data_IF_472285398172
#
_entry.id   IF_472285398172
#
_cell.length_a   1.000
_cell.length_b   1.000
_cell.length_c   1.000
_cell.angle_alpha   90.00
_cell.angle_beta   90.00
_cell.angle_gamma   90.00
#
_symmetry.space_group_name_H-M   'P 1'
#
loop_
_entity.id
_entity.type
_entity.pdbx_description
1 polymer ?
#
# COMPACT_ATOMS: atom_id res chain seq x y z
N UNK A 1 0.15 -61.04 -13.12
CA UNK A 1 0.93 -62.11 -13.99
C UNK A 1 0.84 -62.99 -14.60
N UNK A 2 1.66 -63.65 -15.64
CA UNK A 2 1.02 -64.43 -16.91
C UNK A 2 0.34 -63.38 -18.14
N UNK A 3 0.87 -63.12 -19.03
CA UNK A 3 1.37 -63.62 -19.81
C UNK A 3 0.28 -64.41 -21.22
N UNK A 4 0.49 -64.32 -22.58
CA UNK A 4 0.91 -63.09 -23.79
C UNK A 4 0.33 -63.93 -25.23
N UNK A 5 0.20 -63.40 -25.65
CA UNK A 5 0.35 -63.97 -27.54
C UNK A 5 -0.67 -64.71 -28.06
N UNK A 6 -1.23 -64.45 -29.19
CA UNK A 6 -1.09 -63.91 -30.51
C UNK A 6 -1.34 -65.12 -31.55
N UNK A 7 -1.99 -65.07 -32.74
CA UNK A 7 -1.81 -65.19 -34.42
C UNK A 7 -2.65 -65.29 -34.98
N UNK A 8 -2.54 -64.29 -35.66
CA UNK A 8 -2.90 -64.14 -37.51
C UNK A 8 -3.58 -65.29 -38.17
N UNK A 9 -4.27 -65.21 -39.66
CA UNK A 9 -4.19 -64.46 -40.94
C UNK A 9 -5.50 -63.82 -41.55
N UNK A 10 -5.61 -62.53 -42.06
CA UNK A 10 -5.04 -62.25 -43.04
C UNK A 10 -5.24 -62.81 -44.63
N UNK A 11 -6.65 -62.30 -45.44
CA UNK A 11 -6.65 -62.05 -46.73
C UNK A 11 -6.96 -60.49 -47.59
N UNK A 12 -6.62 -60.15 -48.46
CA UNK A 12 -6.41 -58.97 -49.02
C UNK A 12 -7.73 -59.46 -50.38
N UNK A 13 -8.07 -57.96 -51.02
CA UNK A 13 -8.85 -57.98 -52.36
C UNK A 13 -8.13 -56.53 -52.49
N UNK A 14 -7.68 -56.50 -53.84
CA UNK A 14 -7.88 -55.23 -54.75
C UNK A 14 -8.99 -54.88 -54.80
N UNK A 15 -9.12 -53.69 -55.23
CA UNK A 15 -9.77 -53.17 -56.60
C UNK A 15 -10.46 -51.84 -56.77
N UNK A 16 -9.88 -50.78 -57.29
CA UNK A 16 -10.51 -50.04 -58.03
C UNK A 16 -11.56 -48.85 -57.46
N UNK A 17 -11.37 -47.71 -56.80
CA UNK A 17 -11.22 -46.94 -57.93
C UNK A 17 -12.02 -45.63 -58.58
N UNK A 18 -12.37 -44.74 -58.17
CA UNK A 18 -13.40 -43.82 -58.88
C UNK A 18 -13.47 -42.23 -57.93
N UNK A 19 -12.22 -41.44 -58.40
CA UNK A 19 -12.41 -40.00 -57.99
C UNK A 19 -13.60 -39.44 -58.05
N UNK A 20 -14.22 -39.29 -56.84
CA UNK A 20 -15.09 -37.82 -57.08
C UNK A 20 -15.06 -36.90 -56.66
N UNK A 21 -14.31 -35.59 -57.36
CA UNK A 21 -14.33 -34.41 -56.82
C UNK A 21 -15.18 -33.75 -55.99
N UNK A 22 -15.47 -33.85 -54.78
CA UNK A 22 -16.10 -33.33 -53.70
C UNK A 22 -15.68 -31.97 -53.24
N UNK A 23 -16.31 -30.97 -54.41
CA UNK A 23 -16.00 -29.50 -53.98
C UNK A 23 -16.77 -29.17 -52.60
N UNK A 24 -16.25 -29.36 -51.90
CA UNK A 24 -16.28 -28.97 -50.54
C UNK A 24 -17.34 -27.45 -50.61
N UNK A 25 -18.49 -26.94 -50.52
CA UNK A 25 -18.82 -25.78 -50.38
C UNK A 25 -18.46 -25.70 -49.03
N UNK A 26 -17.25 -24.82 -48.86
CA UNK A 26 -17.09 -23.58 -47.63
C UNK A 26 -17.93 -22.36 -47.26
N UNK A 27 -19.67 -23.14 -46.22
CA UNK A 27 -19.49 -22.16 -45.85
C UNK A 27 -18.98 -20.98 -45.30
N UNK A 28 -18.99 -19.97 -45.76
CA UNK A 28 -18.51 -19.14 -45.15
C UNK A 28 -18.71 -18.64 -43.49
N UNK A 29 -18.40 -18.43 -42.34
CA UNK A 29 -18.83 -18.50 -40.84
C UNK A 29 -19.08 -17.18 -40.97
N UNK A 30 -20.93 -17.33 -40.90
CA UNK A 30 -21.93 -16.32 -40.75
C UNK A 30 -20.81 -15.04 -39.61
N UNK A 31 -20.41 -13.89 -40.36
CA UNK A 31 -19.95 -12.87 -39.28
C UNK A 31 -21.55 -12.71 -38.32
N UNK A 32 -21.50 -12.71 -37.47
CA UNK A 32 -22.58 -11.83 -36.46
C UNK A 32 -22.58 -10.37 -36.55
N UNK A 33 -23.75 -9.76 -37.25
CA UNK A 33 -23.40 -8.58 -37.54
C UNK A 33 -23.07 -7.76 -35.80
N UNK A 34 -22.09 -6.49 -35.52
CA UNK A 34 -22.06 -6.18 -34.58
C UNK A 34 -23.13 -5.01 -34.52
N UNK A 35 -23.86 -5.35 -33.08
CA UNK A 35 -25.04 -4.43 -32.82
C UNK A 35 -24.87 -3.08 -33.17
N UNK A 36 -25.89 -2.13 -34.37
CA UNK A 36 -25.75 -0.55 -34.40
C UNK A 36 -25.18 0.06 -33.22
N UNK A 37 -25.78 -0.54 -31.97
CA UNK A 37 -25.82 0.33 -30.44
C UNK A 37 -24.63 0.37 -30.26
N UNK A 38 -22.99 -0.28 -30.71
CA UNK A 38 -21.54 -0.44 -30.49
C UNK A 38 -20.86 0.45 -31.12
N UNK A 39 -21.80 1.45 -31.99
CA UNK A 39 -21.43 2.00 -33.36
C UNK A 39 -21.30 3.83 -32.40
N UNK A 40 -21.89 3.65 -31.57
CA UNK A 40 -21.98 5.20 -30.74
C UNK A 40 -20.18 5.64 -30.54
N UNK A 41 -19.94 6.69 -30.55
CA UNK A 41 -18.37 6.91 -29.88
C UNK A 41 -18.72 6.82 -28.33
N UNK A 42 -18.14 5.74 -27.87
CA UNK A 42 -18.09 5.00 -26.02
C UNK A 42 -17.73 6.51 -25.63
N UNK A 43 -18.65 6.05 -24.61
CA UNK A 43 -17.88 7.87 -23.70
C UNK A 43 -16.29 7.77 -23.32
N UNK A 44 -15.76 9.06 -23.91
CA UNK A 44 -14.54 9.26 -23.32
C UNK A 44 -14.16 8.96 -21.90
N UNK A 45 -13.00 8.11 -21.78
CA UNK A 45 -12.76 7.77 -20.59
C UNK A 45 -12.12 9.03 -19.93
N UNK A 46 -13.22 9.70 -18.95
CA UNK A 46 -12.98 10.56 -17.83
C UNK A 46 -11.40 10.62 -17.18
N UNK A 47 -10.99 11.46 -17.27
CA UNK A 47 -9.51 11.54 -17.26
C UNK A 47 -9.38 11.47 -15.63
N UNK A 48 -8.90 10.65 -14.87
CA UNK A 48 -8.56 10.30 -13.51
C UNK A 48 -8.47 11.40 -13.02
N UNK A 49 -9.08 11.95 -12.09
CA UNK A 49 -8.97 12.99 -10.96
C UNK A 49 -7.68 13.10 -10.52
N UNK A 50 -6.48 14.21 -10.63
CA UNK A 50 -5.22 14.38 -10.14
C UNK A 50 -4.86 14.08 -8.87
N UNK A 51 -4.28 13.05 -8.63
CA UNK A 51 -4.15 12.31 -7.59
C UNK A 51 -3.61 13.92 -6.24
N UNK A 52 -4.57 14.10 -5.43
CA UNK A 52 -4.26 15.04 -4.46
C UNK A 52 -2.65 15.67 -4.60
N UNK A 53 -2.43 16.68 -5.04
CA UNK A 53 -1.10 17.40 -4.41
C UNK A 53 -0.32 17.69 -3.53
N UNK A 54 0.16 16.08 -2.85
CA UNK A 54 0.36 16.06 -1.55
C UNK A 54 2.04 17.22 -1.44
N UNK A 55 1.83 18.15 -0.31
CA UNK A 55 3.63 18.83 -0.13
C UNK A 55 4.51 17.86 0.53
N UNK A 56 4.28 16.96 0.85
CA UNK A 56 4.67 15.66 1.70
C UNK A 56 4.03 14.27 0.89
N UNK A 57 4.78 14.31 -0.61
CA UNK A 57 4.31 13.12 -1.42
C UNK A 57 4.72 12.16 -1.05
N UNK A 58 4.49 11.06 -1.53
CA UNK A 58 4.73 9.06 -1.30
C UNK A 58 6.18 9.46 -1.49
N UNK A 59 7.24 8.26 -0.31
CA UNK A 59 8.43 8.28 -0.27
C UNK A 59 9.04 6.13 0.24
N UNK A 60 7.51 5.33 -0.03
CA UNK A 60 7.58 4.14 0.37
C UNK A 60 8.45 3.54 -0.29
N UNK A 61 9.35 3.67 -1.38
CA UNK A 61 9.92 3.42 -2.21
C UNK A 61 11.19 3.41 -1.96
N UNK A 62 11.77 4.65 -0.90
CA UNK A 62 12.64 4.93 -0.05
C UNK A 62 13.68 3.80 0.18
N UNK A 63 14.94 3.44 0.24
CA UNK A 63 15.51 2.62 1.23
C UNK A 63 16.14 3.38 2.63
N UNK A 64 16.13 2.78 3.56
CA UNK A 64 16.51 2.94 5.39
C UNK A 64 17.67 4.33 4.80
N UNK A 65 18.69 3.96 3.97
CA UNK A 65 20.09 4.80 3.90
C UNK A 65 19.39 6.09 3.40
N UNK A 66 18.73 6.39 2.74
CA UNK A 66 17.87 7.62 1.82
C UNK A 66 17.07 8.49 2.39
N UNK A 67 16.84 8.16 3.80
CA UNK A 67 16.70 8.42 4.79
C UNK A 67 17.16 9.51 5.88
N UNK A 68 16.00 10.09 6.61
CA UNK A 68 17.47 10.87 7.64
C UNK A 68 17.31 9.54 8.82
N UNK A 69 18.90 9.84 9.56
CA UNK A 69 19.03 8.52 10.43
C UNK A 69 18.12 8.69 11.72
N UNK A 70 17.47 7.74 12.75
CA UNK A 70 16.68 7.57 13.94
C UNK A 70 16.90 8.46 14.80
N UNK A 71 18.41 8.47 15.25
CA UNK A 71 19.31 9.16 15.71
C UNK A 71 18.82 11.20 15.47
N UNK A 72 18.68 11.13 14.56
CA UNK A 72 18.52 12.59 14.02
C UNK A 72 16.31 12.93 14.33
N UNK A 73 16.10 12.01 14.16
CA UNK A 73 14.06 12.03 14.55
C UNK A 73 14.07 12.12 15.91
N UNK A 74 15.08 11.18 16.86
CA UNK A 74 14.88 11.57 18.15
C UNK A 74 15.51 12.95 18.67
N UNK A 75 16.52 13.25 17.96
CA UNK A 75 16.87 14.41 18.67
C UNK A 75 17.75 14.53 19.93
N UNK A 76 17.47 15.76 20.88
CA UNK A 76 18.43 15.38 22.02
C UNK A 76 17.26 15.40 22.73
N UNK A 77 17.52 14.31 23.83
CA UNK A 77 16.84 13.82 24.52
C UNK A 77 16.49 14.59 26.45
N UNK A 78 15.82 15.15 26.79
CA UNK A 78 15.98 16.05 27.97
C UNK A 78 16.37 14.39 29.22
N UNK A 79 17.26 14.65 30.10
CA UNK A 79 18.12 13.66 31.19
C UNK A 79 16.66 12.84 31.90
N UNK A 80 15.54 13.52 31.89
CA UNK A 80 14.53 12.61 32.44
C UNK A 80 13.56 11.76 31.99
N UNK A 81 14.11 11.46 30.38
CA UNK A 81 13.05 10.97 29.44
C UNK A 81 13.84 10.13 28.91
N UNK A 82 13.03 8.91 28.89
CA UNK A 82 13.56 7.55 28.66
C UNK A 82 12.90 7.35 26.97
N UNK A 83 13.88 6.90 25.93
CA UNK A 83 13.49 6.54 25.11
C UNK A 83 12.68 4.91 24.85
N UNK A 84 11.36 4.97 24.64
CA UNK A 84 11.18 3.15 24.92
C UNK A 84 11.45 2.67 23.77
N UNK A 85 10.74 3.63 22.03
CA UNK A 85 10.89 2.51 20.63
C UNK A 85 11.25 3.74 20.36
N UNK A 86 11.20 3.56 18.60
CA UNK A 86 11.55 4.26 17.42
C UNK A 86 11.52 3.16 16.57
N UNK A 87 10.51 3.61 15.55
CA UNK A 87 10.40 2.54 14.09
C UNK A 87 9.89 3.15 12.91
N UNK A 88 9.98 2.59 11.86
CA UNK A 88 9.97 3.57 11.00
C UNK A 88 8.34 2.89 10.48
N UNK A 89 7.68 3.72 10.37
CA UNK A 89 6.07 3.33 9.54
C UNK A 89 5.84 4.10 8.43
N UNK A 90 4.68 3.76 8.09
CA UNK A 90 3.88 4.65 6.50
C UNK A 90 3.33 5.46 7.78
N UNK A 91 3.25 6.74 7.07
CA UNK A 91 2.04 7.92 8.11
C UNK A 91 0.78 7.16 8.03
N UNK A 92 -0.57 6.40 7.27
CA UNK A 92 -1.02 6.15 7.66
C UNK A 92 -1.64 4.85 8.70
N UNK A 93 -0.69 4.08 9.28
CA UNK A 93 -0.11 2.76 9.70
C UNK A 93 -0.53 4.29 11.23
N UNK A 94 0.70 5.22 11.20
CA UNK A 94 0.55 5.73 12.63
C UNK A 94 -0.99 6.40 13.02
N UNK A 95 -1.74 6.60 11.78
CA UNK A 95 -2.97 7.56 12.48
C UNK A 95 -3.83 6.23 12.81
N UNK A 96 -3.94 5.39 11.60
CA UNK A 96 -4.66 3.80 12.88
C UNK A 96 -4.14 3.49 13.96
N UNK A 97 -3.15 3.88 14.27
CA UNK A 97 -2.77 3.40 15.88
C UNK A 97 -2.70 4.19 16.67
N UNK A 98 -3.20 5.54 15.91
CA UNK A 98 -3.89 6.24 16.94
C UNK A 98 -5.55 6.87 17.28
N UNK A 99 -5.81 6.19 16.44
CA UNK A 99 -7.28 6.53 16.18
C UNK A 99 -7.75 4.97 17.71
N UNK A 100 -7.09 4.06 17.34
CA UNK A 100 -7.13 2.52 18.30
C UNK A 100 -6.62 3.00 19.98
N UNK A 101 -5.99 4.01 19.86
CA UNK A 101 -5.78 4.27 21.84
C UNK A 101 -6.82 5.57 21.65
N UNK A 102 -7.59 5.78 21.20
CA UNK A 102 -8.57 6.58 22.06
C UNK A 102 -8.50 7.78 21.67
N UNK A 103 -7.37 8.49 20.59
CA UNK A 103 -6.98 10.61 20.78
C UNK A 103 -7.59 10.73 19.22
N UNK A 104 -7.84 11.93 19.56
CA UNK A 104 -8.19 12.76 18.84
C UNK A 104 -6.94 12.91 17.24
N UNK A 105 -7.95 12.22 16.16
CA UNK A 105 -6.73 12.55 14.69
C UNK A 105 -7.70 14.10 14.13
N UNK A 106 -6.18 14.76 13.64
CA UNK A 106 -6.41 15.80 12.57
C UNK A 106 -5.64 15.38 12.07
N UNK A 107 -6.60 14.40 11.11
CA UNK A 107 -5.57 13.55 9.70
C UNK A 107 -4.85 15.45 8.60
N UNK A 108 -3.51 14.98 8.62
CA UNK A 108 -2.93 16.10 8.02
C UNK A 108 -2.87 15.83 6.52
N UNK A 109 -3.95 16.18 5.64
CA UNK A 109 -4.26 16.07 4.49
C UNK A 109 -2.92 16.20 3.44
N UNK A 110 -2.49 17.24 3.73
CA UNK A 110 -0.80 17.66 3.04
C UNK A 110 -0.14 16.64 2.86
N UNK A 111 0.09 15.26 3.72
CA UNK A 111 1.25 14.04 4.13
C UNK A 111 0.38 12.80 3.15
N UNK A 112 0.94 12.47 2.38
CA UNK A 112 0.33 11.00 1.41
C UNK A 112 0.40 10.24 2.27
N UNK A 113 -0.29 9.01 2.45
CA UNK A 113 -0.59 8.16 3.69
C UNK A 113 0.15 7.15 3.64
N UNK A 114 1.27 6.66 2.03
CA UNK A 114 2.54 6.01 2.25
C UNK A 114 3.65 6.87 2.48
N UNK A 115 3.58 7.87 3.24
CA UNK A 115 4.36 8.72 3.74
C UNK A 115 5.49 7.88 4.68
N UNK A 116 6.50 7.12 4.44
CA UNK A 116 7.68 7.22 5.65
C UNK A 116 7.68 8.20 6.60
N UNK A 117 7.49 7.74 8.00
CA UNK A 117 7.71 8.49 9.00
C UNK A 117 8.43 7.92 10.44
N UNK A 118 9.08 8.47 10.93
CA UNK A 118 9.37 8.09 12.30
C UNK A 118 8.53 8.23 13.43
N UNK A 119 8.59 7.13 14.16
CA UNK A 119 7.38 6.79 15.11
C UNK A 119 8.21 6.81 16.41
N UNK A 120 8.27 7.63 17.60
CA UNK A 120 9.80 8.09 18.55
C UNK A 120 8.62 7.84 19.75
N UNK A 121 8.39 6.95 20.76
CA UNK A 121 7.77 6.63 21.45
C UNK A 121 8.77 6.85 22.97
N UNK A 122 8.39 8.01 24.11
CA UNK A 122 9.20 8.35 25.01
C UNK A 122 8.49 8.35 26.63
N UNK A 123 9.14 7.62 27.37
CA UNK A 123 8.45 7.58 28.58
C UNK A 123 9.02 8.86 29.29
N UNK A 124 7.89 9.79 29.68
CA UNK A 124 8.05 10.53 30.83
C UNK A 124 7.65 10.24 32.28
N UNK A 125 8.73 9.24 32.74
CA UNK A 125 8.22 8.62 34.18
C UNK A 125 8.04 9.75 35.39
N UNK A 126 8.67 11.07 35.49
CA UNK A 126 8.98 11.98 36.57
C UNK A 126 7.45 13.05 35.52
N UNK A 127 6.96 12.92 34.85
CA UNK A 127 6.32 13.92 34.06
C UNK A 127 7.15 15.04 33.17
N UNK A 128 6.18 15.79 32.94
CA UNK A 128 6.93 17.01 31.49
C UNK A 128 6.22 18.14 31.77
N UNK A 129 6.58 19.39 31.94
CA UNK A 129 5.96 20.28 31.17
C UNK A 129 6.12 21.32 30.34
N UNK A 130 4.42 21.35 29.60
CA UNK A 130 4.87 21.80 28.16
C UNK A 130 4.14 23.24 28.20
N UNK A 131 5.49 23.81 27.58
CA UNK A 131 4.68 25.46 27.30
C UNK A 131 3.76 25.49 26.50
N UNK A 132 2.76 26.22 26.45
CA UNK A 132 1.40 26.60 25.53
C UNK A 132 2.00 27.92 24.76
N UNK A 133 1.43 28.02 23.63
CA UNK A 133 1.41 29.24 22.46
C UNK A 133 1.16 30.57 23.41
N UNK A 134 0.00 30.39 24.38
CA UNK A 134 -0.85 31.20 24.97
C UNK A 134 0.45 31.97 26.30
N UNK A 135 1.59 31.24 26.68
CA UNK A 135 2.55 31.33 27.51
C UNK A 135 1.81 30.73 28.96
N UNK A 136 0.86 29.99 28.60
CA UNK A 136 0.43 29.06 29.99
C UNK A 136 1.48 27.35 29.51
N UNK A 137 1.84 26.77 30.54
CA UNK A 137 2.24 26.01 31.21
C UNK A 137 1.67 24.38 31.25
N UNK A 138 1.44 24.00 30.75
CA UNK A 138 0.26 22.58 30.82
C UNK A 138 1.21 21.61 31.80
N UNK A 139 1.27 20.95 32.90
CA UNK A 139 1.75 19.98 33.48
C UNK A 139 1.24 18.71 33.31
N UNK A 140 2.30 17.31 32.70
CA UNK A 140 1.47 16.17 32.76
C UNK A 140 2.18 15.85 33.97
N UNK A 141 1.80 14.69 34.23
CA UNK A 141 2.56 13.69 34.94
C UNK A 141 2.94 12.46 34.49
N UNK A 142 3.06 11.14 35.04
CA UNK A 142 3.84 10.18 34.66
C UNK A 142 3.33 10.00 33.38
N UNK A 143 4.12 10.41 31.92
CA UNK A 143 3.53 9.89 30.42
C UNK A 143 4.14 9.67 29.38
N UNK A 144 3.65 8.83 28.60
CA UNK A 144 4.08 8.71 27.20
C UNK A 144 3.92 10.09 26.57
N UNK A 145 4.77 9.53 25.56
CA UNK A 145 4.88 11.07 24.66
C UNK A 145 5.33 10.44 23.11
N UNK A 146 4.14 10.33 22.05
CA UNK A 146 4.74 10.10 20.32
C UNK A 146 4.75 11.66 19.74
N UNK A 147 6.28 11.13 18.85
CA UNK A 147 6.78 12.22 18.38
C UNK A 147 6.63 10.94 16.99
N UNK A 148 6.00 12.25 15.74
CA UNK A 148 6.27 11.59 14.59
C UNK A 148 7.10 12.50 13.74
N UNK A 149 7.99 12.13 13.04
CA UNK A 149 9.06 12.99 12.55
C UNK A 149 9.08 12.22 10.97
N UNK A 150 8.85 13.12 9.61
CA UNK A 150 8.69 12.67 8.40
C UNK A 150 10.39 12.31 8.09
N UNK A 151 10.79 11.05 7.95
CA UNK A 151 12.13 10.61 7.30
C UNK A 151 12.54 10.71 6.41
N UNK A 152 11.94 11.74 5.43
CA UNK A 152 12.88 12.23 4.64
C UNK A 152 13.62 13.69 4.99
N UNK A 153 13.03 14.60 5.50
CA UNK A 153 12.97 15.75 5.49
C UNK A 153 13.30 15.72 7.67
N UNK A 154 13.10 15.41 8.31
CA UNK A 154 13.09 15.40 9.31
C UNK A 154 12.36 16.62 10.07
N UNK A 155 11.39 16.79 9.45
CA UNK A 155 10.26 17.87 9.70
C UNK A 155 9.31 17.03 10.89
N UNK A 156 8.39 17.66 12.18
CA UNK A 156 7.71 16.96 13.40
C UNK A 156 6.59 17.46 12.33
N UNK A 157 5.79 16.29 12.29
CA UNK A 157 4.24 16.35 11.97
C UNK A 157 3.03 16.09 13.40
N UNK A 158 3.17 15.59 14.29
CA UNK A 158 2.62 15.55 15.22
C UNK A 158 3.37 14.93 16.52
N UNK A 159 2.56 15.84 17.76
CA UNK A 159 3.45 15.23 18.98
C UNK A 159 2.30 14.82 19.91
N UNK A 160 2.18 14.10 20.23
CA UNK A 160 0.84 13.74 21.18
C UNK A 160 1.54 12.94 22.55
N UNK A 161 0.61 13.19 23.85
CA UNK A 161 1.38 12.88 25.20
C UNK A 161 0.21 12.51 26.24
N UNK A 162 0.07 11.60 26.12
CA UNK A 162 -0.56 10.43 26.59
C UNK A 162 -0.26 10.13 28.27
N UNK A 163 -1.07 10.93 29.32
CA UNK A 163 -0.62 10.72 30.64
C UNK A 163 -1.16 9.05 31.50
N UNK A 164 -0.17 8.49 31.87
CA UNK A 164 0.07 7.04 32.24
C UNK A 164 -0.33 6.35 33.55
N UNK A 165 -0.96 5.60 33.97
CA UNK A 165 -1.57 5.25 35.62
C UNK A 165 -0.09 5.19 36.31
#
# INVERSE_FOLDING_TARGET
>A
MKKVLSTIALVAYFCLGLVYAATASQKEPKQNPRPPELDKPGEIETTSKPAPNYLFPDNSSKTEAQLIHKENAIGQLKKELKLRQINLAQYSEYLENKKQRGGNIIENLQVHPKRLVWVVEIDAPLGIEVPQKNGQVIKFRKSSITIVVDAETGRKFDTDIVETP
#
